data_IF_134412860764
#
_entry.id   IF_134412860764
#
_cell.length_a   1.000
_cell.length_b   1.000
_cell.length_c   1.000
_cell.angle_alpha   90.00
_cell.angle_beta   90.00
_cell.angle_gamma   90.00
#
_symmetry.space_group_name_H-M   'P 1'
#
loop_
_entity.id
_entity.type
_entity.pdbx_description
1 polymer ?
#
# COMPACT_ATOMS: atom_id res chain seq x y z
N UNK A 1 -14.38 -5.44 -13.55
CA UNK A 1 -13.83 -5.37 -11.87
C UNK A 1 -12.61 -5.74 -12.24
N UNK A 2 -11.43 -5.33 -12.09
CA UNK A 2 -9.90 -5.74 -12.18
C UNK A 2 -9.58 -5.99 -10.74
N UNK A 3 -9.02 -6.29 -9.87
CA UNK A 3 -8.67 -6.46 -8.32
C UNK A 3 -7.04 -5.85 -8.95
N UNK A 4 -6.48 -4.44 -8.13
CA UNK A 4 -5.70 -3.95 -8.43
C UNK A 4 -4.41 -5.70 -7.36
N UNK A 5 -3.31 -5.98 -7.60
CA UNK A 5 -2.23 -6.85 -7.26
C UNK A 5 -0.56 -6.03 -6.99
N UNK A 6 -0.17 -5.94 -5.79
CA UNK A 6 1.32 -5.72 -5.51
C UNK A 6 1.88 -6.77 -4.82
N UNK A 7 3.23 -6.69 -5.18
CA UNK A 7 4.29 -7.70 -4.87
C UNK A 7 5.07 -6.93 -3.43
N UNK A 8 4.65 -8.02 -2.57
CA UNK A 8 5.88 -7.78 -1.65
C UNK A 8 6.58 -8.16 -1.05
N UNK A 9 7.45 -8.03 0.02
CA UNK A 9 8.58 -9.45 0.47
C UNK A 9 8.27 -9.18 1.66
N UNK A 10 8.44 -11.09 2.08
CA UNK A 10 8.61 -11.06 3.06
C UNK A 10 10.18 -11.36 3.73
N UNK A 11 10.24 -10.35 4.68
CA UNK A 11 11.45 -10.02 5.31
C UNK A 11 13.04 -11.48 6.07
N UNK A 12 11.19 -12.67 6.66
CA UNK A 12 12.12 -13.16 7.27
C UNK A 12 12.35 -14.70 6.13
N UNK A 13 12.15 -14.74 4.95
CA UNK A 13 12.18 -15.50 4.00
C UNK A 13 13.25 -15.15 2.48
N UNK A 14 12.94 -13.71 2.59
CA UNK A 14 13.02 -13.06 1.58
C UNK A 14 12.54 -13.11 0.35
N UNK A 15 11.12 -14.35 0.07
CA UNK A 15 10.54 -14.47 -0.96
C UNK A 15 9.34 -13.19 -1.39
N UNK A 16 9.37 -13.03 -2.57
CA UNK A 16 8.07 -12.27 -2.75
C UNK A 16 6.96 -12.55 -3.10
N UNK A 17 6.06 -12.03 -2.83
CA UNK A 17 4.65 -12.73 -2.86
C UNK A 17 3.66 -11.40 -3.57
N UNK A 18 2.54 -12.76 -4.43
CA UNK A 18 1.30 -11.04 -4.75
C UNK A 18 0.56 -11.32 -3.43
N UNK A 19 -0.35 -9.85 -3.50
CA UNK A 19 -1.14 -9.89 -2.36
C UNK A 19 -2.28 -8.84 -3.08
N UNK A 20 -3.83 -9.07 -2.85
CA UNK A 20 -4.45 -8.33 -3.48
C UNK A 20 -4.78 -6.88 -2.62
N UNK A 21 -4.63 -5.58 -3.12
CA UNK A 21 -4.90 -4.31 -2.69
C UNK A 21 -6.69 -4.14 -2.38
N UNK A 22 -7.06 -4.40 -1.44
CA UNK A 22 -8.18 -3.90 -0.84
C UNK A 22 -8.12 -2.25 -0.62
N UNK A 23 -7.79 -1.72 -0.26
CA UNK A 23 -7.61 -0.13 -0.09
C UNK A 23 -6.00 0.73 -0.02
N UNK A 24 -6.05 1.29 -0.91
CA UNK A 24 -5.18 2.06 -1.53
C UNK A 24 -4.97 3.62 -0.59
N UNK A 25 -4.44 4.40 0.14
CA UNK A 25 -3.83 5.68 0.50
C UNK A 25 -2.81 5.93 0.76
N UNK A 26 -1.83 7.05 0.60
CA UNK A 26 -0.53 7.36 0.89
C UNK A 26 0.11 6.72 2.27
N UNK A 27 -1.15 6.86 2.98
CA UNK A 27 -0.54 6.68 4.83
C UNK A 27 -0.92 5.17 4.88
N UNK A 28 -1.23 4.20 4.26
CA UNK A 28 -2.27 3.05 4.55
C UNK A 28 -2.56 2.95 3.16
N UNK A 29 -2.06 1.45 3.10
CA UNK A 29 -2.37 0.52 2.38
C UNK A 29 -2.54 -0.51 3.02
N UNK A 30 -4.12 -1.37 2.68
CA UNK A 30 -4.73 -2.67 3.56
C UNK A 30 -4.65 -3.55 2.14
N UNK A 31 -4.11 -4.57 2.31
CA UNK A 31 -4.02 -5.53 1.82
C UNK A 31 -4.69 -7.11 2.33
N UNK A 32 -4.86 -7.96 0.93
CA UNK A 32 -5.45 -9.43 1.44
C UNK A 32 -4.18 -10.07 0.57
N UNK A 33 -3.56 -11.19 2.22
CA UNK A 33 -2.97 -11.98 2.25
C UNK A 33 -3.45 -13.90 1.88
N UNK A 34 -3.41 -14.46 0.89
CA UNK A 34 -4.20 -15.55 0.51
C UNK A 34 -5.12 -15.51 -0.44
N UNK A 35 -5.92 -16.64 -0.48
CA UNK A 35 -7.07 -16.98 -1.25
C UNK A 35 -8.01 -17.41 -0.64
N UNK A 36 -9.08 -17.41 -0.79
CA UNK A 36 -10.48 -18.44 -0.06
C UNK A 36 -10.68 -17.50 0.78
N UNK A 37 -11.06 -18.96 2.34
CA UNK A 37 -11.85 -18.56 3.18
C UNK A 37 -10.43 -18.15 4.24
N UNK A 38 -8.98 -18.57 4.01
CA UNK A 38 -8.17 -18.60 4.79
C UNK A 38 -6.96 -17.16 4.38
N UNK A 39 -8.16 -16.33 3.88
CA UNK A 39 -7.72 -14.49 3.51
C UNK A 39 -7.65 -13.77 4.86
N UNK A 40 -6.50 -12.87 5.05
CA UNK A 40 -6.30 -11.88 5.66
C UNK A 40 -5.62 -10.87 5.62
N UNK A 41 -6.63 -9.92 6.44
CA UNK A 41 -6.14 -8.14 5.87
C UNK A 41 -4.74 -8.09 6.95
N UNK A 42 -3.60 -6.85 5.86
CA UNK A 42 -2.53 -6.35 6.37
C UNK A 42 -2.65 -5.19 6.34
N UNK A 43 -2.33 -4.58 7.13
CA UNK A 43 -1.90 -2.94 6.61
C UNK A 43 -0.43 -2.84 6.86
N UNK A 44 -0.29 -1.79 5.57
CA UNK A 44 1.26 -1.41 4.98
C UNK A 44 0.86 0.05 5.64
N UNK A 45 2.19 0.32 6.37
CA UNK A 45 2.32 2.03 6.67
C UNK A 45 3.65 2.15 5.86
N UNK A 46 3.98 3.62 5.65
CA UNK A 46 5.26 3.93 5.02
C UNK A 46 6.37 3.98 6.48
N UNK A 47 7.55 3.39 5.68
CA UNK A 47 8.79 3.29 6.91
C UNK A 47 8.98 4.72 6.90
N UNK A 48 9.77 4.89 8.10
CA UNK A 48 9.99 6.53 8.83
C UNK A 48 10.80 7.09 7.74
N UNK A 49 11.65 6.56 6.44
CA UNK A 49 12.45 7.22 5.45
C UNK A 49 11.22 7.33 4.04
N UNK A 50 10.12 6.67 4.21
CA UNK A 50 8.92 6.86 3.16
C UNK A 50 9.28 5.98 2.19
N UNK A 51 10.08 5.61 2.10
CA UNK A 51 11.12 4.67 0.40
C UNK A 51 9.89 3.20 0.09
N UNK A 52 9.99 2.63 1.26
CA UNK A 52 8.75 1.66 1.52
C UNK A 52 7.67 1.42 2.70
N UNK A 53 6.53 0.59 1.86
CA UNK A 53 5.89 0.04 3.24
C UNK A 53 6.15 -0.82 3.73
N UNK A 54 5.24 -0.93 5.31
CA UNK A 54 6.20 -2.04 5.87
C UNK A 54 4.15 -2.55 6.82
N UNK A 55 4.40 -3.55 7.11
CA UNK A 55 3.60 -4.66 7.73
C UNK A 55 3.81 -5.65 8.51
N UNK A 56 2.79 -6.16 9.26
CA UNK A 56 2.96 -7.72 10.37
C UNK A 56 2.16 -8.09 9.77
N UNK A 57 1.89 -9.43 9.10
CA UNK A 57 0.72 -10.93 9.23
C UNK A 57 1.45 -12.01 9.82
N UNK A 58 0.99 -12.22 11.51
CA UNK A 58 1.26 -13.41 12.07
C UNK A 58 2.24 -13.02 12.46
N UNK A 59 3.14 -12.29 12.95
CA UNK A 59 4.31 -11.83 13.25
C UNK A 59 5.34 -12.07 12.57
N UNK A 60 5.29 -12.32 11.30
CA UNK A 60 5.77 -11.83 9.85
C UNK A 60 6.07 -10.30 9.23
N UNK A 61 6.97 -9.99 9.40
CA UNK A 61 7.30 -8.62 8.43
C UNK A 61 7.33 -8.63 7.33
N UNK A 62 6.02 -7.57 6.42
CA UNK A 62 6.28 -7.79 4.89
C UNK A 62 6.26 -6.07 4.43
N UNK A 63 7.63 -6.27 3.44
CA UNK A 63 7.62 -4.62 3.08
C UNK A 63 7.24 -5.10 0.87
N UNK A 64 6.85 -3.33 1.08
CA UNK A 64 6.36 -3.57 -0.26
C UNK A 64 6.88 -2.13 -0.96
N UNK A 65 8.06 -2.59 -1.57
CA UNK A 65 9.00 -1.42 -2.20
C UNK A 65 8.09 -0.31 -3.32
N UNK A 66 7.68 -0.13 -2.68
CA UNK A 66 7.18 1.66 -3.01
C UNK A 66 7.40 2.67 -2.54
N UNK A 67 7.92 3.98 -3.06
CA UNK A 67 8.30 5.38 -2.01
C UNK A 67 6.53 5.67 -1.62
N UNK A 68 6.60 6.19 -1.03
CA UNK A 68 4.86 7.35 -0.47
C UNK A 68 5.41 8.39 -1.70
N UNK A 69 5.96 8.62 -2.15
CA UNK A 69 5.74 9.86 -3.20
C UNK A 69 5.37 8.94 -5.13
N UNK A 70 5.32 8.46 -4.81
CA UNK A 70 5.19 7.14 -6.02
C UNK A 70 3.82 7.03 -5.26
N UNK A 71 3.58 6.23 -4.37
CA UNK A 71 1.95 5.78 -4.10
C UNK A 71 1.28 6.48 -4.44
N UNK A 72 1.31 8.11 -4.32
CA UNK A 72 0.69 9.09 -4.24
C UNK A 72 0.49 9.61 -5.89
N UNK A 73 1.95 9.77 -6.64
CA UNK A 73 1.52 9.92 -7.71
C UNK A 73 0.33 8.91 -8.55
N UNK A 74 1.02 7.39 -8.19
CA UNK A 74 -0.39 6.68 -9.08
C UNK A 74 -1.64 6.73 -8.21
N UNK A 75 -1.96 7.08 -7.06
CA UNK A 75 -2.99 7.88 -6.56
C UNK A 75 -3.71 9.11 -7.41
N UNK A 76 -2.67 10.03 -7.63
CA UNK A 76 -2.96 11.25 -8.45
C UNK A 76 -3.63 10.75 -9.97
N UNK A 77 -2.82 10.15 -10.46
CA UNK A 77 -3.12 9.50 -11.82
C UNK A 77 -4.52 8.80 -11.83
N UNK A 78 -4.88 7.65 -10.91
CA UNK A 78 -6.09 7.04 -11.11
C UNK A 78 -7.18 7.82 -10.78
N UNK A 79 -7.35 8.88 -9.75
CA UNK A 79 -8.44 9.66 -9.64
C UNK A 79 -7.85 10.86 -9.53
N UNK A 80 -8.05 11.87 -10.46
CA UNK A 80 -7.37 13.67 -10.26
C UNK A 80 -8.59 14.11 -9.43
N UNK A 81 -9.47 13.96 -8.81
CA UNK A 81 -10.44 14.18 -7.76
C UNK A 81 -9.44 14.57 -6.15
N UNK A 82 -8.94 13.80 -6.33
CA UNK A 82 -7.96 13.40 -4.86
C UNK A 82 -6.39 14.64 -5.10
N UNK A 83 -6.73 15.17 -6.19
CA UNK A 83 -5.62 16.07 -6.64
C UNK A 83 -6.24 17.26 -5.86
N UNK A 84 -7.42 17.45 -5.85
CA UNK A 84 -8.16 18.98 -5.50
C UNK A 84 -7.98 19.05 -4.16
N UNK A 85 -8.21 17.91 -3.86
CA UNK A 85 -8.53 17.68 -2.11
C UNK A 85 -7.22 18.70 -1.44
N UNK A 86 -6.16 17.86 -2.00
CA UNK A 86 -4.84 18.61 -0.95
C UNK A 86 -4.35 20.38 -1.95
N UNK A 87 -5.00 20.53 -2.20
CA UNK A 87 -5.06 22.22 -2.55
C UNK A 87 -6.14 22.62 -2.11
N UNK A 88 -5.60 22.74 -0.58
CA UNK A 88 -6.16 24.07 0.15
C UNK A 88 -5.85 25.22 -0.12
N UNK A 89 -6.57 26.31 -0.57
CA UNK A 89 -7.04 27.34 -0.71
C UNK A 89 -5.39 27.71 0.29
N UNK A 90 -4.94 28.32 -0.11
CA UNK A 90 -3.91 29.71 0.98
C UNK A 90 -4.78 30.84 0.51
N UNK A 91 -5.43 31.01 1.43
CA UNK A 91 -6.37 32.43 1.63
C UNK A 91 -4.93 33.42 2.13
N UNK A 92 -5.23 34.44 0.93
CA UNK A 92 -4.69 35.55 0.93
C UNK A 92 -5.38 36.71 1.17
#
# INVERSE_FOLDING_TARGET
>A
MKNETITVINTESGQPMEVVVMSKRANLITVVIGQGVHNMQCDLTPTKNGQAYAGSVRGREVVYHRSHAQVQADLDHDNPALKKSRTFKKHT
#
